data_IF_081327904334
#
_entry.id   IF_081327904334
#
_cell.length_a   1.000
_cell.length_b   1.000
_cell.length_c   1.000
_cell.angle_alpha   90.00
_cell.angle_beta   90.00
_cell.angle_gamma   90.00
#
_symmetry.space_group_name_H-M   'P 1'
#
loop_
_entity.id
_entity.type
_entity.pdbx_description
1 polymer ?
#
# COMPACT_ATOMS: atom_id res chain seq x y z
N UNK A 1 12.98 13.01 3.26
CA UNK A 1 11.67 12.75 3.29
C UNK A 1 11.81 11.10 3.76
N UNK A 2 10.62 11.10 4.59
CA UNK A 2 11.17 9.83 5.85
C UNK A 2 10.27 9.02 5.30
N UNK A 3 10.94 7.75 5.83
CA UNK A 3 10.24 6.52 5.13
C UNK A 3 9.72 5.62 6.71
N UNK A 4 8.85 5.02 6.81
CA UNK A 4 8.15 4.34 7.73
C UNK A 4 7.30 3.18 7.41
N UNK A 5 8.11 1.61 7.47
CA UNK A 5 7.25 0.50 7.51
C UNK A 5 6.21 0.57 8.43
N UNK A 6 4.81 0.29 8.18
CA UNK A 6 3.69 -0.46 9.11
C UNK A 6 3.63 -2.17 9.03
N UNK A 7 2.82 -2.17 9.80
CA UNK A 7 2.58 -3.35 9.82
C UNK A 7 1.83 -4.02 8.54
N UNK A 8 2.09 -4.94 8.18
CA UNK A 8 2.11 -5.69 6.46
C UNK A 8 0.28 -6.25 6.73
N UNK A 9 -0.40 -6.27 5.65
CA UNK A 9 -1.37 -6.56 5.06
C UNK A 9 -1.89 -7.50 4.32
N UNK A 10 -2.42 -8.35 4.67
CA UNK A 10 -2.91 -9.40 3.72
C UNK A 10 -1.66 -10.07 2.89
N UNK A 11 -0.18 -10.10 2.89
CA UNK A 11 0.74 -10.78 2.34
C UNK A 11 1.40 -9.57 1.30
N UNK A 12 0.81 -8.14 1.74
CA UNK A 12 1.69 -6.63 1.24
C UNK A 12 2.56 -6.17 2.87
N UNK A 13 3.46 -5.77 2.12
CA UNK A 13 4.54 -5.00 2.99
C UNK A 13 3.78 -3.55 2.83
N UNK A 14 3.84 -2.64 3.73
CA UNK A 14 3.04 -1.18 3.34
C UNK A 14 4.27 -0.25 4.57
N UNK A 15 4.47 0.63 2.97
CA UNK A 15 5.10 1.59 3.74
C UNK A 15 4.97 2.83 4.05
N UNK A 16 4.83 4.35 5.01
CA UNK A 16 4.46 5.15 4.51
C UNK A 16 5.52 6.14 4.95
N UNK A 17 5.58 6.73 3.67
CA UNK A 17 6.12 7.97 3.56
C UNK A 17 6.13 9.42 3.49
N UNK A 18 6.68 10.25 4.05
CA UNK A 18 6.29 12.07 3.91
C UNK A 18 7.42 12.52 4.28
N UNK A 19 7.44 14.30 3.71
CA UNK A 19 8.41 14.99 4.12
C UNK A 19 7.62 15.73 5.83
N UNK A 20 9.00 16.09 5.91
CA UNK A 20 8.62 16.99 6.98
C UNK A 20 9.20 18.73 7.03
N UNK A 21 8.26 19.25 7.26
CA UNK A 21 8.52 20.90 7.71
C UNK A 21 9.64 21.06 8.61
N UNK A 22 10.29 22.60 8.07
CA UNK A 22 11.43 22.97 8.91
C UNK A 22 11.30 23.19 10.66
N UNK A 23 10.21 22.98 10.79
CA UNK A 23 9.85 22.79 12.28
C UNK A 23 10.16 21.29 12.80
N UNK A 24 10.20 20.28 11.88
CA UNK A 24 10.09 18.91 12.07
C UNK A 24 8.65 18.86 12.05
N UNK A 25 7.66 18.96 11.66
CA UNK A 25 5.81 18.98 11.80
C UNK A 25 5.78 17.96 9.96
N UNK A 26 4.99 17.12 10.23
CA UNK A 26 4.81 16.50 8.91
C UNK A 26 3.79 17.53 7.99
N UNK A 27 4.34 17.36 6.51
CA UNK A 27 3.96 17.93 5.36
C UNK A 27 2.39 16.85 5.40
N UNK A 28 1.34 17.00 5.75
CA UNK A 28 0.14 16.00 5.66
C UNK A 28 0.07 15.98 3.95
N UNK A 29 -0.21 16.68 3.28
CA UNK A 29 -0.08 16.55 1.73
C UNK A 29 0.90 15.98 1.23
N UNK A 30 1.84 15.56 1.75
CA UNK A 30 3.15 14.64 1.05
C UNK A 30 2.55 12.74 1.74
N UNK A 31 2.08 13.22 2.72
CA UNK A 31 1.78 11.62 3.37
C UNK A 31 1.48 10.77 1.67
N UNK A 32 2.07 9.27 1.59
CA UNK A 32 1.83 8.85 0.68
C UNK A 32 2.00 7.38 1.20
N UNK A 33 1.31 6.55 1.02
CA UNK A 33 1.38 4.88 1.69
C UNK A 33 1.54 4.06 0.49
N UNK A 34 2.52 3.02 0.04
CA UNK A 34 3.01 2.18 -0.76
C UNK A 34 2.80 1.34 -0.32
N UNK A 35 2.36 -0.07 -1.41
CA UNK A 35 2.01 -1.68 -1.23
C UNK A 35 3.46 -2.27 -1.73
N UNK A 36 3.51 -3.30 -1.33
CA UNK A 36 4.50 -4.02 -1.98
C UNK A 36 4.34 -5.71 -1.43
N UNK A 37 4.52 -6.65 -2.50
CA UNK A 37 4.49 -7.65 -2.33
C UNK A 37 5.55 -7.94 -1.46
N UNK A 38 5.05 -8.99 -0.34
CA UNK A 38 5.89 -9.90 0.84
C UNK A 38 7.09 -10.64 -0.15
N UNK A 39 6.57 -11.71 -1.20
CA UNK A 39 6.83 -12.73 -1.52
C UNK A 39 8.16 -12.25 -2.51
N UNK A 40 7.25 -11.14 -3.54
CA UNK A 40 8.02 -10.69 -4.54
C UNK A 40 8.96 -9.40 -4.59
N UNK A 41 8.37 -8.59 -3.51
CA UNK A 41 9.24 -7.20 -3.16
C UNK A 41 8.76 -6.20 -4.41
N UNK A 42 7.88 -6.84 -5.14
CA UNK A 42 7.45 -5.70 -6.04
C UNK A 42 6.23 -4.96 -5.55
N UNK A 43 6.29 -3.38 -6.13
CA UNK A 43 5.64 -2.20 -5.85
C UNK A 43 4.16 -2.70 -6.40
N UNK A 44 3.04 -2.55 -5.70
CA UNK A 44 1.97 -2.73 -6.12
C UNK A 44 1.05 -1.28 -6.83
N UNK A 45 1.07 -0.91 -5.79
CA UNK A 45 -0.04 0.41 -5.60
C UNK A 45 0.40 1.27 -4.49
N UNK A 46 0.07 2.66 -4.62
CA UNK A 46 0.23 3.81 -3.44
C UNK A 46 -1.23 4.58 -3.45
N UNK A 47 -1.07 5.03 -1.99
CA UNK A 47 -2.80 5.82 -1.43
C UNK A 47 -2.15 6.68 -0.91
N UNK A 48 -2.68 8.04 -0.63
CA UNK A 48 -2.19 9.55 -0.04
C UNK A 48 -3.42 9.10 1.90
N UNK A 49 -4.08 7.70 1.63
CA UNK A 49 -4.42 7.10 3.33
C UNK A 49 -4.55 5.73 3.00
N UNK A 50 -3.92 5.47 4.57
CA UNK A 50 -3.66 3.71 5.05
C UNK A 50 -4.89 2.95 4.48
N UNK A 51 -6.46 3.77 4.71
CA UNK A 51 -7.53 2.57 3.94
C UNK A 51 -7.09 2.64 2.71
N UNK A 52 -7.57 4.16 1.86
CA UNK A 52 -7.58 3.82 0.36
C UNK A 52 -6.78 2.87 0.24
N UNK A 53 -5.15 2.90 0.69
CA UNK A 53 -4.01 1.63 -0.04
C UNK A 53 -5.04 0.18 0.48
N UNK A 54 -5.15 0.15 1.98
CA UNK A 54 -6.11 -1.35 2.06
C UNK A 54 -7.02 -1.93 1.25
N UNK A 55 -8.15 -0.54 0.96
CA UNK A 55 -9.29 -1.20 -0.54
C UNK A 55 -8.69 -1.51 -1.28
N UNK A 56 -7.59 -0.76 -2.17
CA UNK A 56 -6.83 -1.01 -3.09
C UNK A 56 -6.29 -2.71 -3.48
N UNK A 57 -5.49 -3.24 -2.29
CA UNK A 57 -5.30 -4.34 -2.46
C UNK A 57 -6.23 -4.85 -2.05
N UNK A 58 -7.55 -4.74 -1.15
CA UNK A 58 -8.69 -5.92 -1.48
C UNK A 58 -9.29 -6.24 -2.84
N UNK A 59 -9.47 -4.98 -3.33
CA UNK A 59 -10.20 -4.79 -4.70
C UNK A 59 -9.29 -6.10 -5.19
N UNK A 60 -7.81 -5.71 -5.45
CA UNK A 60 -7.02 -6.63 -6.21
C UNK A 60 -6.93 -8.05 -5.75
N UNK A 61 -7.15 -8.44 -4.59
CA UNK A 61 -6.97 -9.58 -3.94
C UNK A 61 -8.37 -10.15 -4.55
N UNK A 62 -9.57 -9.72 -4.37
CA UNK A 62 -10.59 -9.84 -4.96
C UNK A 62 -11.33 -10.24 -6.73
N UNK A 63 -10.48 -9.25 -7.01
CA UNK A 63 -10.10 -8.95 -8.77
C UNK A 63 -9.54 -10.62 -8.91
N UNK A 64 -8.11 -10.81 -8.48
CA UNK A 64 -7.71 -11.91 -8.33
C UNK A 64 -8.36 -13.50 -8.38
N UNK A 65 -9.21 -12.99 -7.23
CA UNK A 65 -10.14 -14.52 -6.93
C UNK A 65 -10.94 -14.99 -7.95
N UNK A 66 -11.50 -14.02 -8.61
CA UNK A 66 -12.52 -13.96 -9.66
C UNK A 66 -12.16 -14.23 -11.02
N UNK A 67 -10.69 -13.89 -11.09
CA UNK A 67 -9.65 -14.46 -12.32
C UNK A 67 -9.90 -15.73 -12.40
N UNK A 68 -8.99 -16.72 -11.27
CA UNK A 68 -8.66 -17.83 -11.26
C UNK A 68 -10.19 -18.41 -11.21
N UNK A 69 -11.88 -18.24 -10.52
CA UNK A 69 -12.51 -18.88 -10.79
C UNK A 69 -12.92 -18.95 -12.10
N UNK A 70 -13.14 -17.63 -12.89
CA UNK A 70 -13.17 -17.85 -14.92
C UNK A 70 -12.53 -18.53 -15.17
N UNK A 71 -10.84 -18.78 -14.98
CA UNK A 71 -10.19 -19.56 -15.50
C UNK A 71 -10.63 -21.06 -15.62
N UNK A 72 -10.41 -21.73 -13.78
CA UNK A 72 -10.97 -22.85 -13.65
C UNK A 72 -12.09 -23.71 -13.82
N UNK A 73 -12.46 -23.14 -14.44
CA UNK A 73 -14.18 -23.48 -14.97
C UNK A 73 -14.53 -24.15 -16.32
#
# INVERSE_FOLDING_TARGET
MEVRTLKPYKGFEIEKSYETKKDGTIRKESIVYSAYGLEDEIYYDSDTTLAGMKKKIDIYLNGAKSLDEIINR
#
